data_IF_331284132742
#
_entry.id   IF_331284132742
#
_cell.length_a   1.000
_cell.length_b   1.000
_cell.length_c   1.000
_cell.angle_alpha   90.00
_cell.angle_beta   90.00
_cell.angle_gamma   90.00
#
_symmetry.space_group_name_H-M   'P 1'
#
loop_
_entity.id
_entity.type
_entity.pdbx_description
1 polymer ?
#
# COMPACT_ATOMS: atom_id res chain seq x y z
N UNK A 1 -0.19 -24.77 16.14
CA UNK A 1 0.68 -23.84 15.93
C UNK A 1 1.29 -23.73 14.63
N UNK A 2 0.55 -23.17 13.68
CA UNK A 2 1.12 -23.29 12.24
C UNK A 2 2.73 -22.60 12.21
N UNK A 3 4.10 -23.25 12.18
CA UNK A 3 5.27 -22.52 11.67
C UNK A 3 5.32 -21.28 10.45
N UNK A 4 5.48 -20.51 10.80
CA UNK A 4 5.33 -19.19 9.91
C UNK A 4 6.21 -19.88 8.22
N UNK A 5 7.39 -20.27 8.67
CA UNK A 5 7.58 -21.13 6.99
C UNK A 5 6.71 -21.86 6.41
N UNK A 6 6.07 -22.92 7.16
CA UNK A 6 4.89 -23.23 6.44
C UNK A 6 3.84 -22.62 5.84
N UNK A 7 3.66 -22.32 6.31
CA UNK A 7 2.50 -20.67 5.90
C UNK A 7 2.74 -19.68 4.38
N UNK A 8 4.59 -19.72 4.51
CA UNK A 8 4.70 -18.95 3.34
C UNK A 8 4.55 -20.06 2.55
N UNK A 9 5.43 -20.77 2.51
CA UNK A 9 5.28 -22.11 1.49
C UNK A 9 4.19 -22.25 0.67
N UNK A 10 2.90 -22.61 1.95
CA UNK A 10 1.48 -22.63 0.86
C UNK A 10 0.67 -21.37 0.45
N UNK A 11 1.03 -20.57 1.05
CA UNK A 11 1.02 -18.58 0.12
C UNK A 11 1.49 -18.82 -1.51
N UNK A 12 2.85 -19.49 -1.02
CA UNK A 12 3.62 -19.20 -2.81
C UNK A 12 3.23 -20.34 -3.71
N UNK A 13 2.59 -21.40 -3.29
CA UNK A 13 1.90 -22.22 -3.92
C UNK A 13 0.39 -21.37 -4.62
N UNK A 14 -0.73 -21.01 -3.85
CA UNK A 14 -1.34 -20.38 -4.47
C UNK A 14 -1.43 -19.24 -5.68
N UNK A 15 -2.72 -19.43 -6.50
CA UNK A 15 -2.95 -18.55 -8.05
C UNK A 15 -2.67 -16.92 -7.21
N UNK A 16 -2.53 -16.44 -8.08
CA UNK A 16 -2.31 -15.02 -8.21
C UNK A 16 -3.69 -14.05 -7.20
N UNK A 17 -5.03 -14.64 -7.46
CA UNK A 17 -6.18 -14.59 -7.34
C UNK A 17 -6.28 -14.64 -5.72
N UNK A 18 -6.18 -15.78 -5.80
CA UNK A 18 -6.05 -16.29 -4.14
C UNK A 18 -5.04 -15.67 -3.11
N UNK A 19 -4.39 -15.31 -4.01
CA UNK A 19 -2.88 -14.61 -3.25
C UNK A 19 -3.58 -13.02 -2.59
N UNK A 20 -4.06 -12.72 -3.79
CA UNK A 20 -4.29 -11.23 -3.58
C UNK A 20 -5.25 -11.24 -2.49
N UNK A 21 -6.41 -11.95 -2.41
CA UNK A 21 -7.28 -12.18 -1.41
C UNK A 21 -7.12 -12.62 -0.03
N UNK A 22 -5.82 -13.57 0.19
CA UNK A 22 -5.35 -13.69 1.16
C UNK A 22 -5.01 -12.32 1.89
N UNK A 23 -4.10 -11.95 1.21
CA UNK A 23 -3.73 -10.49 1.14
C UNK A 23 -4.93 -10.03 1.64
N UNK A 24 -5.36 -9.29 1.41
CA UNK A 24 -7.05 -8.75 1.49
C UNK A 24 -7.18 -9.07 3.46
N UNK A 25 -7.76 -10.81 3.38
CA UNK A 25 -8.05 -11.18 4.34
C UNK A 25 -6.94 -10.35 5.79
N UNK A 26 -5.99 -10.68 5.28
CA UNK A 26 -4.67 -10.76 7.05
C UNK A 26 -4.75 -9.59 6.67
N UNK A 27 -4.28 -8.13 5.77
CA UNK A 27 -4.51 -7.06 6.07
C UNK A 27 -5.51 -6.04 7.16
N UNK A 28 -6.76 -7.34 6.79
CA UNK A 28 -7.85 -6.53 7.55
C UNK A 28 -8.35 -7.08 8.70
N UNK A 29 -7.71 -8.16 8.97
CA UNK A 29 -7.61 -8.80 10.41
C UNK A 29 -6.54 -8.25 11.26
N UNK A 30 -5.67 -7.27 10.85
CA UNK A 30 -4.78 -6.53 11.62
C UNK A 30 -5.36 -5.55 12.28
N UNK A 31 -5.10 -5.45 13.78
CA UNK A 31 -5.46 -3.77 14.62
C UNK A 31 -4.75 -2.83 13.63
N UNK A 32 -4.33 -1.78 13.62
CA UNK A 32 -4.22 -0.75 13.16
C UNK A 32 -3.77 -0.87 11.38
N UNK A 33 -4.43 -1.75 11.00
CA UNK A 33 -3.90 -1.82 10.04
C UNK A 33 -4.20 -0.49 8.81
N UNK A 34 -3.24 0.28 8.07
CA UNK A 34 -3.32 1.38 7.56
C UNK A 34 -4.45 1.41 6.97
N UNK A 35 -5.39 2.04 6.98
CA UNK A 35 -7.05 2.43 6.19
C UNK A 35 -6.59 3.65 5.09
N UNK A 36 -5.42 4.15 5.14
CA UNK A 36 -4.89 5.05 4.70
C UNK A 36 -5.00 6.33 5.35
N UNK A 37 -4.68 8.21 4.08
CA UNK A 37 -4.18 8.58 5.21
C UNK A 37 -5.29 9.03 6.18
N UNK A 38 -5.32 9.44 7.40
CA UNK A 38 -6.46 10.05 8.30
C UNK A 38 -7.22 11.72 7.57
N UNK A 39 -8.12 12.13 7.96
CA UNK A 39 -8.39 13.27 7.20
C UNK A 39 -7.51 14.46 7.78
N UNK A 40 -6.79 14.09 9.27
CA UNK A 40 -5.87 15.57 9.62
C UNK A 40 -4.59 15.50 8.68
N UNK A 41 -4.04 13.56 8.26
CA UNK A 41 -3.16 13.86 7.20
C UNK A 41 -3.26 14.52 5.79
N UNK A 42 -4.57 14.33 5.55
CA UNK A 42 -4.86 15.27 4.16
C UNK A 42 -4.74 16.30 4.40
N UNK A 43 -5.33 17.06 5.23
CA UNK A 43 -5.00 18.74 5.49
C UNK A 43 -3.85 19.03 5.77
N UNK A 44 -3.20 18.74 6.21
CA UNK A 44 -1.71 18.47 6.97
C UNK A 44 -0.96 18.85 5.32
N UNK A 45 -1.11 17.65 4.46
CA UNK A 45 -0.30 17.49 3.15
C UNK A 45 -0.68 18.55 2.24
N UNK A 46 -1.90 19.09 2.37
CA UNK A 46 -2.42 20.37 1.59
C UNK A 46 -1.87 21.53 1.91
N UNK A 47 -1.59 21.40 3.29
CA UNK A 47 -0.89 22.60 3.63
C UNK A 47 0.96 22.97 3.63
N UNK A 48 1.51 21.18 3.46
CA UNK A 48 2.49 21.04 3.27
C UNK A 48 2.91 21.74 1.85
N UNK A 49 1.92 21.57 0.86
CA UNK A 49 1.45 21.63 -0.71
C UNK A 49 1.91 23.35 -0.89
N UNK A 50 0.63 23.64 -0.58
CA UNK A 50 0.78 25.26 -0.27
C UNK A 50 1.87 26.29 0.12
N UNK A 51 2.11 25.42 1.06
CA UNK A 51 3.39 26.83 2.01
C UNK A 51 4.44 26.15 1.04
N UNK A 52 4.63 24.92 0.02
CA UNK A 52 5.87 24.95 -0.46
C UNK A 52 6.59 24.46 -0.07
N UNK A 53 6.66 23.75 1.31
CA UNK A 53 7.29 22.77 2.03
C UNK A 53 7.82 21.72 1.21
N UNK A 54 6.75 21.11 0.23
CA UNK A 54 6.73 19.85 -0.06
C UNK A 54 6.97 20.03 -1.90
N UNK A 55 7.83 19.77 -2.96
CA UNK A 55 7.57 19.69 -4.15
C UNK A 55 6.37 18.61 -4.58
N UNK A 56 5.43 19.20 -5.36
CA UNK A 56 4.55 18.51 -6.18
C UNK A 56 5.54 17.90 -7.01
N UNK A 57 5.19 16.42 -7.55
CA UNK A 57 5.56 15.75 -8.39
C UNK A 57 3.87 15.32 -9.68
N UNK A 58 4.50 15.38 -11.18
CA UNK A 58 3.38 15.04 -12.05
C UNK A 58 3.07 13.35 -11.74
N UNK A 59 1.99 13.80 -12.26
CA UNK A 59 1.49 11.81 -12.48
C UNK A 59 2.29 11.32 -13.27
N UNK A 60 2.61 11.60 -14.70
CA UNK A 60 4.00 10.90 -14.79
C UNK A 60 5.27 10.40 -14.19
N UNK A 61 5.78 11.42 -13.43
CA UNK A 61 6.90 11.44 -12.47
C UNK A 61 6.04 10.54 -11.14
N UNK A 62 4.72 11.01 -10.63
CA UNK A 62 4.54 9.27 -9.96
C UNK A 62 4.67 7.80 -10.38
N UNK A 63 3.68 7.64 -11.51
CA UNK A 63 3.95 6.59 -11.88
C UNK A 63 4.96 5.68 -12.59
N UNK A 64 6.13 6.60 -12.94
CA UNK A 64 7.69 6.41 -12.76
C UNK A 64 7.97 5.62 -11.56
N UNK A 65 8.07 6.69 -10.76
CA UNK A 65 8.24 6.11 -8.99
C UNK A 65 7.72 4.98 -8.69
N UNK A 66 6.52 4.79 -8.94
CA UNK A 66 5.77 3.33 -8.52
C UNK A 66 5.96 2.18 -9.75
N UNK A 67 7.07 2.29 -10.36
CA UNK A 67 6.93 1.10 -11.14
C UNK A 67 6.26 0.82 -12.34
N UNK A 68 5.30 1.69 -12.52
CA UNK A 68 4.21 1.76 -13.51
C UNK A 68 3.95 2.46 -14.89
N UNK A 69 4.89 3.27 -14.87
CA UNK A 69 5.92 3.41 -16.32
C UNK A 69 5.59 2.74 -17.65
N UNK A 70 4.71 2.80 -18.35
CA UNK A 70 3.73 2.10 -19.26
C UNK A 70 3.21 1.01 -19.70
N UNK A 71 2.52 1.29 -18.70
CA UNK A 71 1.19 0.59 -18.81
C UNK A 71 -0.17 1.24 -19.05
#
# INVERSE_FOLDING_TARGET
>A
MAQLVALQKQADELTQEDRESLLAYLIHGLPGAPEGPDDDEVLRRDAELESGAVKAISHEEFLRQVGRDGR
#
